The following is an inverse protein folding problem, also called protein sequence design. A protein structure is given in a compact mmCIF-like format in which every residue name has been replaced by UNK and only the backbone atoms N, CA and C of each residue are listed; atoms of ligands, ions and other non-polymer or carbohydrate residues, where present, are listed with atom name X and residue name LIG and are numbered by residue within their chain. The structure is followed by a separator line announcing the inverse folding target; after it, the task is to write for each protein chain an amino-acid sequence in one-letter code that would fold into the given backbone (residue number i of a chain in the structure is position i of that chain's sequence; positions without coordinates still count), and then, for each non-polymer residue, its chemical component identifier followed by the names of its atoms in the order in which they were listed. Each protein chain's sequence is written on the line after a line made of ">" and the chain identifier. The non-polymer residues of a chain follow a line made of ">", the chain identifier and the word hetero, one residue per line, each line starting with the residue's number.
data_IF_172854407314
#
_entry.id   IF_172854407314
#
_cell.length_a   1.000
_cell.length_b   1.000
_cell.length_c   1.000
_cell.angle_alpha   90.00
_cell.angle_beta   90.00
_cell.angle_gamma   90.00
#
_symmetry.space_group_name_H-M   'P 1'
#
loop_
_entity.id
_entity.type
_entity.pdbx_description
1 polymer ?
#
# COMPACT_ATOMS: atom_id res chain seq x y z
N UNK A 1 13.34 -1.96 14.19
CA UNK A 1 13.36 -2.40 12.30
C UNK A 1 14.33 -1.09 12.12
N UNK A 2 14.20 -0.75 10.69
CA UNK A 2 14.93 0.09 10.39
C UNK A 2 14.94 1.76 11.01
N UNK A 3 13.91 2.14 10.98
CA UNK A 3 13.28 3.66 11.25
C UNK A 3 13.93 3.60 13.01
N UNK A 4 13.46 2.35 13.67
CA UNK A 4 13.54 2.25 15.21
C UNK A 4 15.25 1.94 15.49
N UNK A 5 15.87 1.74 14.75
CA UNK A 5 17.41 1.97 14.53
C UNK A 5 17.85 3.21 14.47
N UNK A 6 17.47 3.78 13.12
CA UNK A 6 17.77 5.33 13.12
C UNK A 6 17.47 6.27 14.19
N UNK A 7 15.71 6.01 14.27
CA UNK A 7 15.30 6.92 15.73
C UNK A 7 16.55 6.85 16.98
N UNK A 8 16.74 5.34 17.36
CA UNK A 8 17.51 5.35 18.57
C UNK A 8 18.86 5.56 18.17
N UNK A 9 19.62 5.56 17.24
CA UNK A 9 20.82 6.08 17.04
C UNK A 9 20.75 7.35 16.88
N UNK A 10 19.99 8.38 16.12
CA UNK A 10 19.37 9.84 16.14
C UNK A 10 19.33 10.44 18.29
N UNK A 11 18.99 9.81 18.25
CA UNK A 11 18.82 10.32 19.94
C UNK A 11 19.70 10.13 20.79
N UNK A 12 20.51 9.23 20.70
CA UNK A 12 21.85 8.71 21.35
C UNK A 12 22.99 9.64 20.52
N UNK A 13 22.93 10.30 19.61
CA UNK A 13 23.55 11.64 19.20
C UNK A 13 23.60 12.83 19.70
N UNK A 14 22.09 12.91 19.68
CA UNK A 14 21.79 14.03 19.99
C UNK A 14 22.00 14.10 21.76
N UNK A 15 21.32 13.58 22.68
CA UNK A 15 21.99 13.50 24.03
C UNK A 15 23.32 13.64 24.33
N UNK A 16 24.22 13.04 23.21
CA UNK A 16 25.57 13.15 23.56
C UNK A 16 26.16 14.27 23.26
N UNK A 17 25.53 15.11 22.74
CA UNK A 17 26.57 16.14 21.78
C UNK A 17 25.44 17.46 22.92
N UNK A 18 24.07 17.15 23.71
CA UNK A 18 23.93 18.39 24.00
C UNK A 18 22.58 19.21 22.99
N UNK A 19 22.60 18.35 22.08
CA UNK A 19 21.81 18.91 20.08
C UNK A 19 20.39 19.15 20.71
N UNK A 20 19.36 19.93 20.16
CA UNK A 20 17.93 20.10 20.07
C UNK A 20 17.36 19.34 19.21
N UNK A 21 16.08 18.38 19.64
CA UNK A 21 15.59 17.26 18.69
C UNK A 21 15.47 17.82 17.78
N UNK A 22 14.65 19.40 17.38
CA UNK A 22 14.04 19.64 16.20
C UNK A 22 15.33 20.36 15.69
N UNK A 23 16.70 20.46 15.80
CA UNK A 23 17.49 21.13 15.56
C UNK A 23 18.03 21.04 13.76
N UNK A 24 19.05 21.51 13.15
CA UNK A 24 19.57 21.46 12.01
C UNK A 24 20.72 19.78 12.40
N UNK A 25 21.06 19.97 13.41
CA UNK A 25 22.13 18.69 13.54
C UNK A 25 20.96 17.74 13.33
N UNK A 26 19.77 17.26 14.40
CA UNK A 26 18.96 16.31 14.13
C UNK A 26 18.62 15.83 12.30
N UNK A 27 18.27 16.81 11.72
CA UNK A 27 18.34 16.91 10.23
C UNK A 27 19.23 16.41 9.61
N UNK A 28 20.71 16.62 9.56
CA UNK A 28 21.92 16.11 8.73
C UNK A 28 22.54 14.89 9.62
N UNK A 29 21.83 14.67 10.79
CA UNK A 29 22.17 13.37 11.18
C UNK A 29 21.34 11.97 10.71
N UNK A 30 20.40 12.50 10.26
CA UNK A 30 19.39 11.52 9.84
C UNK A 30 19.84 11.48 7.83
N UNK A 31 20.23 12.51 7.67
CA UNK A 31 20.49 12.71 6.27
C UNK A 31 21.83 11.80 5.74
N UNK A 32 23.02 11.82 6.98
CA UNK A 32 23.67 11.43 6.92
C UNK A 32 23.76 9.23 6.86
N UNK A 33 22.83 9.44 8.20
CA UNK A 33 22.21 8.14 8.73
C UNK A 33 21.90 7.05 7.15
N UNK A 34 20.85 7.79 6.64
CA UNK A 34 20.52 7.85 5.73
C UNK A 34 21.34 6.86 4.30
N UNK A 35 22.44 7.83 4.12
CA UNK A 35 23.16 7.31 3.27
C UNK A 35 24.59 6.71 3.96
N UNK A 36 24.95 6.05 4.90
CA UNK A 36 25.43 5.03 5.21
C UNK A 36 24.50 3.84 5.84
N UNK A 37 22.96 3.88 5.71
CA UNK A 37 22.24 2.47 6.24
C UNK A 37 21.45 2.77 5.40
N UNK A 38 21.59 2.67 3.93
CA UNK A 38 20.23 2.47 3.25
C UNK A 38 19.01 2.02 3.50
N UNK A 39 17.96 2.89 3.48
CA UNK A 39 16.86 1.68 3.22
C UNK A 39 16.39 0.84 2.76
N UNK A 40 15.67 -0.33 3.67
CA UNK A 40 15.86 -1.96 2.93
C UNK A 40 14.23 -1.56 2.15
N UNK A 41 14.24 -0.77 1.08
CA UNK A 41 13.06 -0.89 0.01
C UNK A 41 12.38 -2.58 -0.52
N UNK A 42 11.29 -2.52 0.29
CA UNK A 42 10.39 -4.07 -0.55
C UNK A 42 10.37 -3.45 -2.47
N UNK A 43 10.82 -4.99 -2.79
CA UNK A 43 10.55 -4.90 -4.03
C UNK A 43 9.14 -4.58 -5.22
N UNK A 44 8.69 -4.92 -5.84
CA UNK A 44 7.49 -4.85 -6.85
C UNK A 44 7.30 -6.18 -6.55
N UNK A 45 8.34 -7.53 -6.36
CA UNK A 45 8.50 -8.95 -6.67
C UNK A 45 7.88 -8.97 -5.21
N UNK A 46 8.07 -8.55 -4.28
CA UNK A 46 7.42 -8.73 -2.86
C UNK A 46 6.16 -8.36 -2.87
N UNK A 47 5.67 -7.00 -3.59
CA UNK A 47 4.06 -6.92 -3.36
C UNK A 47 3.52 -7.86 -4.16
N UNK A 48 4.01 -8.58 -5.10
CA UNK A 48 2.83 -9.73 -6.16
C UNK A 48 3.24 -10.85 -4.91
N UNK A 49 4.06 -10.99 -4.10
CA UNK A 49 3.85 -12.65 -3.10
C UNK A 49 2.59 -12.06 -2.00
N UNK A 50 2.56 -10.47 -1.75
CA UNK A 50 1.60 -10.28 -1.10
C UNK A 50 0.16 -10.84 -1.71
N UNK A 51 0.02 -10.28 -2.85
CA UNK A 51 -1.29 -10.63 -3.92
C UNK A 51 -1.56 -12.03 -3.82
N UNK A 52 0.24 -13.03 -4.23
CA UNK A 52 -0.04 -14.14 -4.24
C UNK A 52 -0.65 -14.70 -3.38
N UNK A 53 -0.57 -14.38 -1.70
CA UNK A 53 -0.68 -15.11 -0.47
C UNK A 53 -2.39 -14.62 -0.19
N UNK A 54 -2.62 -13.35 -0.30
CA UNK A 54 -3.87 -13.31 -0.24
C UNK A 54 -4.85 -13.97 -1.04
N UNK A 55 -4.80 -13.87 -2.51
CA UNK A 55 -5.40 -14.43 -3.42
C UNK A 55 -5.80 -16.40 -3.13
N UNK A 56 -4.73 -16.58 -2.70
CA UNK A 56 -4.38 -17.84 -2.31
C UNK A 56 -5.45 -18.55 -1.05
N UNK A 57 -5.88 -17.42 0.06
CA UNK A 57 -6.65 -17.66 1.24
C UNK A 57 -7.87 -16.96 0.61
N UNK A 58 -8.47 -16.45 -0.28
CA UNK A 58 -9.78 -15.46 -0.34
C UNK A 58 -10.32 -15.42 -1.40
N UNK A 59 -8.83 -16.16 -2.60
CA UNK A 59 -9.52 -15.82 -4.13
C UNK A 59 -9.56 -14.01 -4.46
N UNK A 60 -9.26 -14.58 -6.02
CA UNK A 60 -8.79 -13.46 -6.67
C UNK A 60 -9.72 -12.36 -6.81
N UNK A 61 -11.14 -13.12 -6.85
CA UNK A 61 -12.31 -12.01 -6.71
C UNK A 61 -12.53 -11.33 -5.42
N UNK A 62 -11.66 -10.99 -4.48
CA UNK A 62 -11.92 -10.78 -3.27
C UNK A 62 -10.55 -9.51 -2.93
N UNK A 63 -9.95 -9.41 -4.11
CA UNK A 63 -8.49 -8.49 -3.86
C UNK A 63 -9.39 -7.57 -5.32
N UNK A 64 -7.97 -6.06 -4.58
CA UNK A 64 -8.67 -5.56 -5.45
C UNK A 64 -6.97 -3.76 -4.90
N UNK A 65 -6.55 -3.18 -6.12
CA UNK A 65 -5.64 -2.21 -5.34
C UNK A 65 -6.49 -1.18 -4.55
N UNK A 66 -5.09 -0.76 -3.30
CA UNK A 66 -5.50 0.31 -2.61
C UNK A 66 -3.50 0.69 -1.83
N UNK A 67 -3.46 1.47 -3.05
CA UNK A 67 -1.63 2.21 -2.72
C UNK A 67 -1.44 2.71 -1.56
N UNK A 68 -2.10 3.62 -1.38
CA UNK A 68 -2.22 4.70 -0.13
C UNK A 68 -0.55 5.29 -0.26
N UNK A 69 -0.57 6.11 -1.77
CA UNK A 69 0.47 6.66 -2.19
C UNK A 69 0.65 8.30 -1.29
N UNK A 70 -0.23 8.64 -0.98
CA UNK A 70 0.15 9.97 -0.34
C UNK A 70 0.33 9.77 1.30
N UNK A 71 1.34 10.85 1.58
CA UNK A 71 1.88 10.82 3.66
C UNK A 71 2.88 10.20 3.82
N UNK A 72 3.51 8.79 2.87
CA UNK A 72 3.89 7.60 3.31
C UNK A 72 5.94 8.18 2.89
N UNK A 73 6.13 9.37 2.53
CA UNK A 73 7.48 9.60 2.17
C UNK A 73 8.05 8.71 0.97
N UNK A 74 9.39 8.60 1.33
CA UNK A 74 10.04 7.66 0.25
C UNK A 74 10.37 6.48 0.94
N UNK A 75 9.35 5.93 1.26
CA UNK A 75 9.21 4.33 1.87
C UNK A 75 8.44 2.82 0.95
N UNK A 76 8.06 4.11 -0.30
CA UNK A 76 7.53 3.15 -1.43
C UNK A 76 8.18 2.31 -1.79
N UNK A 77 7.37 0.31 -1.83
CA UNK A 77 8.20 -0.07 -3.22
C UNK A 77 9.00 0.17 -4.71
N UNK A 78 10.05 -0.50 -4.57
CA UNK A 78 11.01 -0.47 -5.57
C UNK A 78 10.26 -0.51 -7.23
N UNK A 79 10.13 -0.05 -7.96
CA UNK A 79 8.81 0.01 -9.26
C UNK A 79 7.89 0.21 -9.28
N UNK A 80 7.00 0.71 -8.12
CA UNK A 80 5.78 1.18 -7.66
C UNK A 80 5.46 1.87 -6.33
N UNK A 81 6.54 3.00 -6.97
CA UNK A 81 6.77 4.71 -6.12
C UNK A 81 5.63 5.71 -6.56
N UNK A 82 4.91 5.52 -7.38
CA UNK A 82 3.46 6.31 -7.86
C UNK A 82 2.76 5.36 -8.83
N UNK A 83 1.38 6.13 -9.36
CA UNK A 83 0.55 5.97 -10.33
C UNK A 83 0.85 5.64 -11.58
N UNK A 84 1.91 6.04 -11.85
CA UNK A 84 2.82 5.62 -13.30
C UNK A 84 3.09 4.78 -13.37
N UNK A 85 3.40 3.90 -12.38
CA UNK A 85 4.50 2.46 -12.13
C UNK A 85 3.05 1.73 -12.05
N UNK A 86 2.21 1.84 -11.89
CA UNK A 86 0.80 0.60 -12.48
C UNK A 86 0.97 -0.55 -13.60
N UNK A 87 1.67 -0.19 -14.40
CA UNK A 87 1.35 -0.91 -15.66
C UNK A 87 2.73 -2.28 -15.40
N UNK A 88 4.05 -1.45 -14.39
CA UNK A 88 5.56 -2.47 -13.75
C UNK A 88 4.05 -3.63 -13.26
N UNK A 89 3.05 -3.51 -12.12
CA UNK A 89 2.72 -4.27 -11.10
C UNK A 89 1.93 -5.43 -12.31
N UNK A 90 1.28 -4.80 -13.33
CA UNK A 90 0.21 -5.48 -14.66
C UNK A 90 1.45 -6.54 -15.21
N UNK A 91 2.27 -5.74 -15.49
CA UNK A 91 3.49 -6.70 -16.15
C UNK A 91 3.88 -7.99 -15.19
N UNK A 92 4.31 -7.50 -14.18
CA UNK A 92 4.53 -8.53 -12.68
C UNK A 92 3.16 -9.79 -13.14
N UNK A 93 1.78 -9.31 -12.47
CA UNK A 93 0.65 -10.22 -12.80
C UNK A 93 1.15 -11.23 -13.92
N UNK A 94 0.81 -10.62 -15.25
CA UNK A 94 0.98 -11.14 -16.99
C UNK A 94 2.45 -12.50 -16.77
N UNK A 95 3.53 -12.45 -16.47
CA UNK A 95 4.84 -13.15 -15.61
C UNK A 95 4.70 -13.91 -15.07
N UNK A 96 3.38 -13.59 -13.89
CA UNK A 96 3.08 -14.78 -12.85
C UNK A 96 1.86 -15.45 -13.41
N UNK A 97 1.66 -15.15 -14.60
CA UNK A 97 0.66 -16.27 -15.50
C UNK A 97 -0.73 -15.97 -14.98
N UNK A 98 -0.89 -14.59 -14.21
CA UNK A 98 -2.62 -14.65 -13.58
C UNK A 98 -3.13 -13.89 -15.44
N UNK A 99 -4.70 -14.16 -15.21
CA UNK A 99 -5.32 -14.00 -16.57
C UNK A 99 -6.04 -12.56 -16.65
N UNK A 100 -6.39 -12.44 -18.25
CA UNK A 100 -6.41 -10.94 -17.99
C UNK A 100 -7.58 -10.62 -17.30
N UNK A 101 -8.49 -11.44 -17.22
CA UNK A 101 -9.98 -11.39 -16.53
C UNK A 101 -9.29 -11.07 -14.78
N UNK A 102 -8.62 -12.06 -14.52
CA UNK A 102 -8.09 -11.42 -13.13
C UNK A 102 -7.22 -10.61 -12.92
N UNK A 103 -6.66 -9.59 -14.03
CA UNK A 103 -5.83 -8.71 -13.49
C UNK A 103 -6.99 -7.75 -13.85
N UNK A 104 -8.10 -7.73 -14.24
CA UNK A 104 -9.28 -6.91 -14.87
C UNK A 104 -9.99 -6.94 -13.41
N UNK A 105 -10.35 -7.42 -12.67
CA UNK A 105 -10.75 -7.81 -11.55
C UNK A 105 -10.07 -7.10 -10.30
N UNK A 106 -8.92 -7.34 -10.19
CA UNK A 106 -8.09 -6.40 -9.46
C UNK A 106 -7.62 -5.40 -9.66
N UNK A 107 -7.76 -4.62 -10.74
CA UNK A 107 -7.33 -3.01 -11.18
C UNK A 107 -8.74 -2.40 -10.51
N UNK A 108 -10.08 -3.00 -10.92
CA UNK A 108 -11.32 -2.70 -10.11
C UNK A 108 -12.55 -3.31 -10.43
N UNK A 109 -12.65 -4.08 -11.21
CA UNK A 109 -13.79 -4.73 -11.54
C UNK A 109 -14.26 -5.59 -10.28
N UNK A 110 -13.47 -5.86 -9.19
CA UNK A 110 -14.14 -6.98 -8.53
C UNK A 110 -14.37 -5.80 -7.49
N UNK A 111 -13.60 -4.47 -7.37
CA UNK A 111 -14.44 -3.41 -6.06
C UNK A 111 -16.01 -2.69 -6.73
N UNK A 112 -16.02 -2.71 -8.25
CA UNK A 112 -17.44 -2.48 -8.73
C UNK A 112 -18.37 -3.09 -8.92
N UNK A 113 -17.81 -4.36 -8.62
CA UNK A 113 -19.09 -5.84 -8.60
C UNK A 113 -19.61 -5.57 -7.02
N UNK A 114 -18.50 -5.28 -6.14
CA UNK A 114 -19.12 -5.09 -4.94
C UNK A 114 -19.94 -4.10 -4.39
N UNK A 115 -19.60 -2.76 -5.13
CA UNK A 115 -19.89 -1.38 -5.09
C UNK A 115 -21.74 -1.70 -5.68
N UNK A 116 -21.84 -2.49 -6.95
CA UNK A 116 -23.38 -2.31 -7.61
C UNK A 116 -24.45 -3.43 -6.42
N UNK A 117 -23.72 -4.75 -6.17
CA UNK A 117 -24.09 -5.22 -4.88
C UNK A 117 -24.90 -4.83 -3.88
N UNK A 118 -24.18 -3.84 -3.32
CA UNK A 118 -24.58 -3.23 -2.23
C UNK A 118 -25.52 -1.95 -2.75
N UNK A 119 -25.39 -1.59 -3.50
CA UNK A 119 -26.50 -0.79 -4.09
C UNK A 119 -28.13 -1.32 -4.67
N UNK A 120 -28.27 -2.02 -5.32
CA UNK A 120 -29.02 -3.42 -5.71
C UNK A 120 -29.59 -3.60 -4.23
N UNK A 121 -29.08 -3.89 -3.05
CA UNK A 121 -29.47 -4.50 -1.97
C UNK A 121 -29.93 -3.32 -1.38
N UNK A 122 -29.81 -1.88 -1.45
CA UNK A 122 -29.91 -0.87 -0.69
C UNK A 122 -31.57 -0.30 -1.41
N UNK A 123 -31.65 -0.74 -3.06
CA UNK A 123 -32.98 -0.53 -3.26
C UNK A 123 -34.01 -1.35 -3.41
N UNK A 124 -33.73 -2.86 -3.20
CA UNK A 124 -34.12 -3.31 -2.86
C UNK A 124 -34.86 -3.44 -1.56
N UNK A 125 -34.03 -2.80 -0.14
CA UNK A 125 -34.82 -3.23 1.24
C UNK A 125 -35.63 -1.49 1.30
N UNK A 126 -35.47 -0.15 0.69
CA UNK A 126 -35.83 0.84 -0.01
C UNK A 126 -37.37 0.44 0.04
N UNK A 127 -37.47 -0.34 -1.11
CA UNK A 127 -38.52 -0.51 -1.94
C UNK A 127 -39.28 -1.40 -0.91
N UNK A 128 -39.25 -2.28 0.04
CA UNK A 128 -39.62 -3.21 1.08
C UNK A 128 -40.47 -2.18 2.22
N UNK A 129 -38.98 -1.40 2.15
CA UNK A 129 -39.79 -0.40 3.52
C UNK A 129 -40.93 0.40 3.07
N UNK A 130 -40.55 1.12 1.69
CA UNK A 130 -41.96 1.86 1.29
C UNK A 130 -43.14 0.77 1.22
N UNK A 131 -43.26 0.13 0.37
CA UNK A 131 -44.75 -1.21 0.55
C UNK A 131 -45.16 -1.56 1.95
N UNK A 132 -44.44 -1.71 2.96
CA UNK A 132 -44.90 -1.63 4.29
C UNK A 132 -45.55 -0.57 5.21
N UNK A 133 -45.17 0.67 4.54
CA UNK A 133 -45.67 1.80 4.96
C UNK A 133 -47.47 1.82 4.57
N UNK A 134 -48.02 2.18 5.53
CA UNK A 134 -49.68 2.38 5.45
C UNK A 134 -50.29 3.20 4.93
#
# INVERSE_FOLDING_TARGET
>A
LWYDAMDAARDAYLDQNDYDEHGSEAEEFQEKYREEHPFPFASIDDVVRHFDHVIGLVGVEHVGIGSDYDGVGDSLPTGLKDVSQYSNLVEKFLEKGYSHEDIEGILGANMLRVWQSIESYAEEEAGKAAAASP
#
